data_IF_073619490149
#
_entry.id   IF_073619490149
#
_cell.length_a   1.000
_cell.length_b   1.000
_cell.length_c   1.000
_cell.angle_alpha   90.00
_cell.angle_beta   90.00
_cell.angle_gamma   90.00
#
_symmetry.space_group_name_H-M   'P 1'
#
loop_
_entity.id
_entity.type
_entity.pdbx_description
1 polymer ?
#
# COMPACT_ATOMS: atom_id res chain seq x y z
N UNK A 1 4.04 21.26 10.28
CA UNK A 1 3.32 20.41 9.72
C UNK A 1 3.34 19.87 8.31
N UNK A 2 4.45 19.10 8.40
CA UNK A 2 4.71 18.49 6.92
C UNK A 2 3.77 17.80 5.54
N UNK A 3 4.00 18.28 4.29
CA UNK A 3 3.09 17.60 3.69
C UNK A 3 4.52 16.17 3.42
N UNK A 4 3.29 14.89 3.19
CA UNK A 4 4.33 14.01 2.51
C UNK A 4 3.60 13.12 1.67
N UNK A 5 4.58 12.21 1.21
CA UNK A 5 4.24 11.28 0.25
C UNK A 5 4.31 9.94 0.62
N UNK A 6 3.26 8.87 0.59
CA UNK A 6 3.61 7.41 0.57
C UNK A 6 3.21 6.80 -0.11
N UNK A 7 3.60 5.63 -0.26
CA UNK A 7 3.17 4.45 -1.33
C UNK A 7 2.11 3.75 -0.61
N UNK A 8 1.15 3.33 -1.41
CA UNK A 8 0.12 2.99 -0.81
C UNK A 8 -0.05 1.42 -1.85
N UNK A 9 0.11 0.01 -1.60
CA UNK A 9 -0.90 -0.87 -2.12
C UNK A 9 -1.84 -1.39 -1.79
N UNK A 10 -2.76 -1.73 -2.29
CA UNK A 10 -3.71 -2.48 -2.11
C UNK A 10 -3.84 -4.12 -2.39
N UNK A 11 -3.39 -4.79 -1.61
CA UNK A 11 -3.05 -6.33 -2.02
C UNK A 11 -3.78 -6.83 -2.58
N UNK A 12 -3.56 -7.86 -3.29
CA UNK A 12 -4.42 -8.95 -4.50
C UNK A 12 -5.94 -9.76 -3.46
N UNK A 13 -5.32 -9.82 -2.37
CA UNK A 13 -6.80 -10.47 -1.70
C UNK A 13 -7.78 -9.18 -1.85
N UNK A 14 -7.81 -8.34 -0.59
CA UNK A 14 -8.70 -7.02 -0.97
C UNK A 14 -8.99 -6.62 -2.75
N UNK A 15 -8.24 -6.21 -3.41
CA UNK A 15 -8.74 -6.34 -5.01
C UNK A 15 -9.94 -7.29 -5.17
N UNK A 16 -8.98 -8.73 -5.10
CA UNK A 16 -10.22 -9.73 -4.92
C UNK A 16 -11.96 -9.85 -4.45
N UNK A 17 -11.51 -9.17 -3.30
CA UNK A 17 -13.26 -9.09 -2.67
C UNK A 17 -13.32 -7.75 -2.89
N UNK A 18 -12.89 -6.86 -4.08
CA UNK A 18 -13.68 -5.55 -4.67
C UNK A 18 -13.70 -4.60 -3.77
N UNK A 19 -12.66 -4.32 -2.77
CA UNK A 19 -12.56 -3.08 -1.60
C UNK A 19 -11.80 -1.88 -1.99
N UNK A 20 -11.26 -1.95 -3.20
CA UNK A 20 -10.47 -0.84 -3.62
C UNK A 20 -10.98 0.33 -3.35
N UNK A 21 -12.58 0.94 -3.58
CA UNK A 21 -12.97 1.84 -3.23
C UNK A 21 -13.32 2.31 -2.10
N UNK A 22 -13.54 1.56 -1.11
CA UNK A 22 -14.00 1.39 0.44
C UNK A 22 -12.52 1.80 0.85
N UNK A 23 -11.74 1.18 0.38
CA UNK A 23 -10.34 1.50 1.07
C UNK A 23 -9.95 3.36 0.74
N UNK A 24 -9.66 3.39 -0.90
CA UNK A 24 -9.58 4.80 -1.20
C UNK A 24 -10.30 5.91 -0.40
N UNK A 25 -11.90 5.41 -0.42
CA UNK A 25 -12.44 6.45 0.67
C UNK A 25 -11.98 6.80 1.96
N UNK A 26 -11.39 5.66 2.64
CA UNK A 26 -10.93 5.74 3.84
C UNK A 26 -9.79 7.19 3.85
N UNK A 27 -8.80 6.67 2.97
CA UNK A 27 -7.67 7.55 2.27
C UNK A 27 -8.45 9.31 2.53
N UNK A 28 -9.01 8.87 1.54
CA UNK A 28 -9.60 10.39 1.42
C UNK A 28 -10.47 11.08 2.65
N UNK A 29 -11.35 10.24 3.05
CA UNK A 29 -11.69 10.92 4.37
C UNK A 29 -10.43 11.39 5.52
N UNK A 30 -9.78 11.14 5.55
CA UNK A 30 -8.49 11.23 6.40
C UNK A 30 -7.60 11.88 5.79
N UNK A 31 -8.02 12.86 5.03
CA UNK A 31 -7.03 13.93 4.21
C UNK A 31 -5.99 13.44 3.23
N UNK A 32 -5.83 11.99 3.26
CA UNK A 32 -4.89 11.64 2.28
C UNK A 32 -5.25 11.44 0.61
N UNK A 33 -4.48 12.56 -0.35
CA UNK A 33 -4.50 12.34 -1.38
C UNK A 33 -4.04 11.53 -2.40
N UNK A 34 -4.68 10.77 -3.18
CA UNK A 34 -4.04 10.10 -4.49
C UNK A 34 -3.90 10.86 -5.48
N UNK A 35 -2.16 11.21 -5.72
CA UNK A 35 -1.53 11.70 -6.77
C UNK A 35 -0.85 10.88 -8.11
N UNK A 36 -1.14 9.40 -7.74
CA UNK A 36 -1.08 8.77 -8.69
C UNK A 36 -1.32 7.85 -8.18
N UNK A 37 -2.08 6.49 -9.42
CA UNK A 37 -3.01 5.44 -9.04
C UNK A 37 -2.47 4.48 -10.41
N UNK A 38 -2.24 3.54 -9.84
CA UNK A 38 -2.08 2.43 -11.63
C UNK A 38 -2.47 0.86 -10.91
N UNK A 39 -3.70 0.59 -11.57
CA UNK A 39 -4.16 -1.24 -11.55
C UNK A 39 -2.85 -1.99 -12.07
N UNK A 40 -2.23 -2.72 -11.63
CA UNK A 40 -1.08 -3.68 -12.08
C UNK A 40 -1.51 -4.86 -11.66
N UNK A 41 -1.04 -5.63 -12.99
CA UNK A 41 -0.55 -7.54 -11.71
C UNK A 41 1.03 -7.73 -12.12
N UNK A 42 1.43 -7.66 -10.98
CA UNK A 42 2.82 -7.64 -10.80
C UNK A 42 3.75 -8.44 -11.27
N UNK A 43 4.70 -8.80 -12.43
CA UNK A 43 5.23 -9.78 -12.55
C UNK A 43 5.98 -10.36 -11.07
N UNK A 44 6.77 -11.66 -10.72
CA UNK A 44 7.68 -12.33 -10.12
C UNK A 44 8.77 -11.11 -10.40
N UNK A 45 9.20 -10.72 -11.53
CA UNK A 45 10.50 -9.66 -11.02
C UNK A 45 10.04 -8.63 -10.59
N UNK A 46 9.21 -8.14 -10.64
CA UNK A 46 8.39 -7.00 -10.03
C UNK A 46 8.23 -7.18 -8.82
N UNK A 47 7.71 -7.72 -8.22
CA UNK A 47 7.38 -8.42 -7.03
C UNK A 47 8.84 -8.73 -6.28
N UNK A 48 9.58 -9.39 -6.30
CA UNK A 48 10.75 -9.99 -6.14
C UNK A 48 11.72 -8.32 -5.88
N UNK A 49 11.65 -7.83 -7.40
CA UNK A 49 12.33 -6.38 -6.96
C UNK A 49 11.79 -5.29 -5.78
N UNK A 50 10.77 -5.36 -5.73
CA UNK A 50 9.92 -4.23 -4.77
C UNK A 50 10.53 -4.81 -3.08
N UNK A 51 10.64 -6.29 -3.04
CA UNK A 51 10.64 -7.10 -1.98
C UNK A 51 11.99 -7.20 -1.34
N UNK A 52 12.75 -6.94 -2.20
CA UNK A 52 13.91 -7.52 -2.65
C UNK A 52 15.32 -7.46 -0.86
N UNK A 53 14.92 -6.48 -0.42
CA UNK A 53 14.97 -6.81 1.01
C UNK A 53 14.75 -8.03 1.91
N UNK A 54 14.20 -8.71 1.37
CA UNK A 54 13.52 -9.72 2.27
C UNK A 54 13.85 -11.02 1.63
N UNK A 55 14.89 -10.84 0.17
CA UNK A 55 15.45 -11.79 -0.70
C UNK A 55 15.46 -13.32 -0.06
N UNK A 56 16.11 -13.40 1.37
CA UNK A 56 16.62 -14.37 1.70
C UNK A 56 16.20 -14.82 3.03
N UNK A 57 14.32 -14.16 3.41
CA UNK A 57 13.78 -14.34 4.20
C UNK A 57 13.09 -15.75 4.01
N UNK A 58 12.45 -16.80 4.90
CA UNK A 58 11.97 -17.40 4.78
C UNK A 58 10.24 -17.63 3.85
N UNK A 59 9.77 -16.89 4.26
CA UNK A 59 8.91 -15.93 3.70
C UNK A 59 8.61 -15.33 2.24
N UNK A 60 9.99 -15.02 1.87
CA UNK A 60 10.03 -13.99 0.90
C UNK A 60 9.33 -14.91 -0.84
N UNK A 61 9.31 -16.26 -0.75
CA UNK A 61 8.45 -16.84 -1.95
C UNK A 61 7.34 -16.96 -1.57
N UNK A 62 6.42 -17.02 -0.54
CA UNK A 62 5.27 -16.93 -0.55
C UNK A 62 4.80 -15.71 -0.50
N UNK A 63 5.15 -14.43 -0.37
CA UNK A 63 5.42 -13.35 -0.37
C UNK A 63 4.90 -12.96 -1.76
N UNK A 64 6.31 -13.28 -2.67
CA UNK A 64 5.90 -12.92 -3.84
C UNK A 64 5.06 -13.74 -4.69
N UNK A 65 5.20 -14.75 -4.31
CA UNK A 65 3.18 -15.65 -4.80
C UNK A 65 2.34 -14.98 -4.79
N UNK A 66 2.29 -14.75 -3.50
CA UNK A 66 0.80 -14.02 -3.09
C UNK A 66 0.36 -12.57 -3.80
N UNK A 67 1.69 -11.29 -4.15
CA UNK A 67 1.60 -10.74 -4.75
C UNK A 67 1.66 -10.55 -5.90
N UNK A 68 1.58 -11.63 -6.72
CA UNK A 68 1.72 -11.94 -8.23
C UNK A 68 0.44 -12.92 -8.48
N UNK A 69 -0.09 -13.41 -7.35
CA UNK A 69 -1.64 -13.81 -7.29
C UNK A 69 -3.06 -12.99 -8.60
N UNK A 70 -2.40 -12.00 -8.07
CA UNK A 70 -3.51 -11.12 -8.81
C UNK A 70 -3.77 -9.74 -8.83
N UNK A 71 -4.37 -8.65 -9.54
CA UNK A 71 -3.78 -7.25 -9.77
C UNK A 71 -4.43 -6.70 -8.35
N UNK A 72 -3.24 -5.72 -7.95
CA UNK A 72 -2.95 -5.00 -7.05
C UNK A 72 -3.53 -3.47 -7.63
N UNK A 73 -4.02 -2.74 -6.55
CA UNK A 73 -3.81 -1.22 -7.03
C UNK A 73 -2.81 -0.78 -5.99
N UNK A 74 -1.87 0.23 -6.90
CA UNK A 74 -0.45 0.93 -6.56
C UNK A 74 -0.71 2.46 -6.42
N UNK A 75 -0.71 3.19 -5.37
CA UNK A 75 -1.00 4.58 -5.29
C UNK A 75 -0.11 5.25 -4.99
N UNK A 76 0.29 6.48 -4.94
CA UNK A 76 1.01 7.46 -4.33
C UNK A 76 0.02 8.39 -3.59
N UNK A 77 -0.15 8.76 -2.21
CA UNK A 77 -0.60 9.28 -1.01
C UNK A 77 0.03 10.37 -1.11
N UNK A 78 -0.46 11.79 -0.96
CA UNK A 78 -0.36 12.61 -0.43
C UNK A 78 -1.12 13.63 0.72
N UNK A 79 -0.08 14.01 1.88
CA UNK A 79 -1.12 14.48 2.72
C UNK A 79 0.00 14.83 3.70
N UNK A 80 -0.77 15.46 5.37
CA UNK A 80 -0.31 16.19 6.23
C UNK A 80 0.57 14.77 6.86
N UNK A 81 1.77 14.34 7.42
CA UNK A 81 2.00 13.02 8.40
C UNK A 81 1.82 12.24 7.18
N UNK A 82 1.73 11.94 5.70
CA UNK A 82 1.37 10.98 5.10
C UNK A 82 1.55 9.31 5.82
N UNK A 83 2.78 9.13 5.71
CA UNK A 83 3.23 7.81 6.34
C UNK A 83 2.51 7.46 7.77
N UNK A 84 2.62 8.21 8.33
CA UNK A 84 1.97 7.62 9.89
C UNK A 84 1.00 7.95 9.59
N UNK A 85 -0.22 8.75 9.10
CA UNK A 85 -1.36 8.54 8.82
C UNK A 85 -1.88 7.15 8.06
N UNK A 86 -1.46 7.09 6.70
CA UNK A 86 -1.60 5.77 6.22
C UNK A 86 -1.10 4.59 7.05
N UNK A 87 -0.15 4.69 7.89
CA UNK A 87 0.28 3.69 8.75
C UNK A 87 -1.05 2.96 9.64
N UNK A 88 -1.60 4.49 10.43
CA UNK A 88 -2.75 4.23 11.44
C UNK A 88 -3.56 3.94 10.71
N UNK A 89 -4.51 4.33 9.61
CA UNK A 89 -5.24 3.65 8.87
C UNK A 89 -5.62 2.26 8.58
N UNK A 90 -4.10 1.99 8.16
CA UNK A 90 -4.14 0.36 7.94
C UNK A 90 -3.90 -0.88 9.22
N UNK A 91 -3.61 -0.07 10.37
CA UNK A 91 -3.75 -0.78 11.39
C UNK A 91 -2.38 -1.73 11.66
N UNK A 92 -2.64 -2.76 12.63
CA UNK A 92 -1.80 -3.39 13.28
C UNK A 92 -1.45 -4.36 11.60
N UNK A 93 -0.30 -5.37 11.76
CA UNK A 93 -0.05 -6.42 10.65
C UNK A 93 -0.89 -7.40 10.77
N UNK A 94 -0.85 -7.71 12.27
CA UNK A 94 -2.18 -9.27 12.23
C UNK A 94 -3.02 -8.44 12.51
N UNK A 95 -3.96 -8.91 11.49
CA UNK A 95 -5.53 -8.36 11.85
C UNK A 95 -6.05 -8.24 13.10
N UNK A 96 -5.86 -9.56 13.75
CA UNK A 96 -6.69 -10.11 15.27
C UNK A 96 -6.14 -8.99 16.30
N UNK A 97 -5.11 -8.71 15.52
CA UNK A 97 -4.37 -7.22 16.34
C UNK A 97 -5.14 -5.94 16.41
N UNK A 98 -5.35 -5.69 15.02
CA UNK A 98 -5.68 -4.33 14.51
C UNK A 98 -6.78 -3.78 15.13
N UNK A 99 -6.78 -2.29 15.51
CA UNK A 99 -7.64 -1.70 16.32
C UNK A 99 -9.12 -1.84 15.16
N UNK A 100 -10.56 -2.04 15.69
CA UNK A 100 -11.56 -1.39 15.01
C UNK A 100 -11.84 -0.51 14.17
N UNK A 101 -12.13 -0.04 12.76
CA UNK A 101 -12.19 0.35 12.34
C UNK A 101 -11.18 0.72 11.38
N UNK A 102 -10.23 -0.17 11.41
CA UNK A 102 -8.48 0.14 10.64
C UNK A 102 -9.02 -0.86 9.42
N UNK A 103 -8.42 -0.58 8.35
CA UNK A 103 -8.10 -1.45 7.19
C UNK A 103 -8.16 -3.04 7.35
N UNK A 104 -7.50 -3.43 8.03
CA UNK A 104 -6.95 -4.83 8.31
C UNK A 104 -7.71 -5.42 9.33
N UNK A 105 -8.55 -4.32 10.39
CA UNK A 105 -9.10 -5.33 11.08
C UNK A 105 -10.31 -5.41 10.67
N UNK A 106 -11.43 -5.19 9.16
CA UNK A 106 -12.33 -4.52 8.44
C UNK A 106 -12.26 -5.35 7.52
N UNK A 107 -10.97 -5.49 6.40
CA UNK A 107 -10.71 -5.96 5.10
C UNK A 107 -9.80 -7.10 5.13
N UNK A 108 -8.89 -7.77 6.33
CA UNK A 108 -7.39 -8.28 6.16
C UNK A 108 -8.21 -9.72 6.61
N UNK A 109 -7.54 -10.93 6.32
CA UNK A 109 -7.99 -12.67 6.65
C UNK A 109 -7.13 -13.12 7.58
N UNK A 110 -5.74 -12.71 7.42
CA UNK A 110 -4.67 -13.32 8.02
C UNK A 110 -3.17 -12.19 7.83
N UNK A 111 -2.16 -12.41 8.31
CA UNK A 111 -0.80 -11.68 8.69
C UNK A 111 -0.43 -11.74 7.15
N UNK A 112 -0.52 -13.14 6.51
CA UNK A 112 -0.04 -12.97 5.42
C UNK A 112 -1.43 -12.43 3.89
N UNK A 113 -2.09 -12.48 4.87
CA UNK A 113 -3.26 -12.05 3.20
C UNK A 113 -3.66 -10.68 4.49
N UNK A 114 -3.24 -9.34 4.34
CA UNK A 114 -3.25 -8.59 4.89
C UNK A 114 -3.89 -7.46 4.83
N UNK A 115 -4.45 -7.44 3.54
CA UNK A 115 -5.01 -6.40 2.23
C UNK A 115 -4.10 -5.12 2.00
N UNK A 116 -3.17 -4.53 2.76
CA UNK A 116 -3.11 -3.42 2.10
C UNK A 116 -1.41 -3.43 2.87
N UNK A 117 -0.29 -2.71 1.61
CA UNK A 117 1.08 -2.04 2.14
C UNK A 117 1.22 -0.82 2.36
N UNK A 118 1.85 -0.22 3.17
CA UNK A 118 2.24 1.02 3.30
C UNK A 118 3.62 0.99 3.83
N UNK A 119 4.34 2.55 3.11
CA UNK A 119 5.02 2.96 3.10
C UNK A 119 5.83 3.09 4.92
N UNK A 120 7.10 2.65 5.71
CA UNK A 120 7.32 2.88 6.99
C UNK A 120 7.96 4.15 7.37
N UNK A 121 8.48 4.67 6.44
CA UNK A 121 9.28 5.63 6.43
C UNK A 121 9.38 6.75 5.39
N UNK A 122 9.52 7.65 5.67
CA UNK A 122 9.96 8.88 4.43
C UNK A 122 11.17 8.43 3.07
N UNK A 123 12.11 7.94 4.06
CA UNK A 123 13.37 7.28 3.15
C UNK A 123 12.85 5.84 1.95
N UNK A 124 11.96 5.28 2.87
CA UNK A 124 11.76 3.96 2.02
C UNK A 124 10.32 4.35 1.12
N UNK A 125 9.69 5.49 1.32
CA UNK A 125 8.21 5.98 0.89
C UNK A 125 9.20 6.26 -0.86
N UNK A 126 10.13 7.15 -0.38
CA UNK A 126 11.07 7.97 -1.78
C UNK A 126 11.69 6.70 -2.63
N UNK A 127 11.86 5.56 -1.96
CA UNK A 127 12.56 4.47 -2.75
C UNK A 127 11.39 3.57 -3.49
N UNK A 128 10.13 3.87 -2.88
CA UNK A 128 8.92 2.90 -3.17
C UNK A 128 8.42 3.38 -3.99
N UNK A 129 7.73 4.63 -4.48
CA UNK A 129 7.67 5.55 -5.41
C UNK A 129 8.04 5.51 -6.93
N UNK A 130 9.33 5.74 -6.36
CA UNK A 130 10.25 5.41 -7.45
C UNK A 130 10.31 4.82 -8.34
N UNK A 131 10.21 3.59 -7.79
CA UNK A 131 9.80 1.81 -8.11
C UNK A 131 8.69 1.74 -9.04
N UNK A 132 7.98 2.49 -8.79
CA UNK A 132 6.51 2.49 -9.54
C UNK A 132 6.27 3.48 -10.51
N UNK A 133 6.14 4.65 -10.08
CA UNK A 133 6.18 5.91 -10.84
C UNK A 133 7.73 6.45 -11.07
N UNK A 134 6.97 7.24 -12.27
CA UNK A 134 8.31 8.57 -12.87
C UNK A 134 7.47 10.26 -12.12
N UNK A 135 8.74 11.07 -12.09
CA UNK A 135 8.10 12.04 -11.37
C UNK A 135 6.79 12.48 -11.96
N UNK A 136 7.18 12.47 -13.44
CA UNK A 136 6.08 13.34 -14.40
C UNK A 136 4.39 12.82 -14.44
N UNK A 137 4.43 11.33 -13.79
CA UNK A 137 3.41 10.62 -13.21
C UNK A 137 2.51 11.24 -12.20
N UNK A 138 3.39 11.66 -11.61
CA UNK A 138 2.28 12.24 -9.87
C UNK A 138 1.90 13.65 -10.31
N UNK A 139 0.37 13.44 -10.12
CA UNK A 139 -0.27 14.81 -10.36
C UNK A 139 -0.80 15.18 -8.80
N UNK A 140 0.15 16.90 -8.55
CA UNK A 140 -0.34 17.37 -7.32
C UNK A 140 -1.62 18.02 -7.42
N UNK A 141 -2.41 18.18 -6.29
CA UNK A 141 -3.89 19.54 -6.67
C UNK A 141 -3.33 20.43 -7.00
N UNK A 142 -4.18 21.09 -7.64
CA UNK A 142 -3.45 22.49 -7.98
C UNK A 142 -5.13 23.00 -8.21
N UNK A 143 -6.59 22.77 -7.75
CA UNK A 143 -7.64 22.98 -7.06
C UNK A 143 -7.83 22.56 -5.69
#
# INVERSE_FOLDING_TARGET
VAVERTLSIIKPDAVAKNHIGEIIARFEKAGLKPVASRLMHLTDAEAGGFYAVHAERPFFKDLVSFMTSGPVLVSVLEGENAVAAHRDLMGATDPKKAAPGTIRADFADSIDENAVHGSDSLENAAGEIAYFFRATELCPRTR
#
